data_IF_335270674642
#
_entry.id   IF_335270674642
#
_cell.length_a   1.000
_cell.length_b   1.000
_cell.length_c   1.000
_cell.angle_alpha   90.00
_cell.angle_beta   90.00
_cell.angle_gamma   90.00
#
_symmetry.space_group_name_H-M   'P 1'
#
loop_
_entity.id
_entity.type
_entity.pdbx_description
1 polymer ?
#
# COMPACT_ATOMS: atom_id res chain seq x y z
N UNK A 1 -15.64 8.49 0.01
CA UNK A 1 -14.45 8.55 -0.27
C UNK A 1 -13.80 7.51 0.92
N UNK A 2 -12.92 6.26 0.80
CA UNK A 2 -12.57 6.09 2.25
C UNK A 2 -11.29 6.90 2.72
N UNK A 3 -10.88 7.03 3.78
CA UNK A 3 -10.15 7.49 4.60
C UNK A 3 -9.26 6.93 5.63
N UNK A 4 -7.87 7.52 6.15
CA UNK A 4 -7.27 6.51 7.00
C UNK A 4 -7.97 6.82 7.93
N UNK A 5 -7.96 6.52 9.36
CA UNK A 5 -8.47 6.81 10.74
C UNK A 5 -7.76 7.68 11.36
N UNK A 6 -7.69 8.13 12.67
CA UNK A 6 -6.62 9.16 13.34
C UNK A 6 -6.02 8.02 13.94
N UNK A 7 -6.36 7.26 13.98
CA UNK A 7 -5.32 6.00 14.88
C UNK A 7 -4.40 5.59 13.57
N UNK A 8 -5.12 5.14 12.31
CA UNK A 8 -4.04 4.32 11.71
C UNK A 8 -2.93 5.84 11.14
N UNK A 9 -3.12 6.80 10.80
CA UNK A 9 -2.53 8.10 10.72
C UNK A 9 -1.40 8.51 11.96
N UNK A 10 -1.95 8.35 13.29
CA UNK A 10 -0.86 8.03 14.45
C UNK A 10 0.03 7.55 14.20
N UNK A 11 0.00 5.67 13.83
CA UNK A 11 0.82 5.01 13.44
C UNK A 11 1.73 5.07 12.31
N UNK A 12 1.21 5.64 11.42
CA UNK A 12 1.83 6.43 10.43
C UNK A 12 3.15 7.04 10.45
N UNK A 13 2.78 8.33 11.41
CA UNK A 13 3.41 9.04 12.34
C UNK A 13 4.81 8.53 12.64
N UNK A 14 4.50 8.08 13.85
CA UNK A 14 5.20 6.92 14.56
C UNK A 14 6.23 5.94 13.57
N UNK A 15 5.46 5.71 12.29
CA UNK A 15 6.72 5.08 11.17
C UNK A 15 7.42 5.63 10.40
N UNK A 16 6.99 7.11 10.16
CA UNK A 16 7.62 8.19 9.73
C UNK A 16 8.54 8.35 10.89
N UNK A 17 8.90 8.67 11.97
CA UNK A 17 9.79 9.06 12.64
C UNK A 17 10.72 8.42 12.92
N UNK A 18 10.63 7.02 13.05
CA UNK A 18 11.67 5.71 13.09
C UNK A 18 12.57 5.78 11.86
N UNK A 19 11.52 5.96 10.38
CA UNK A 19 12.66 6.16 9.44
C UNK A 19 13.49 7.30 9.08
N UNK A 20 12.77 8.42 9.50
CA UNK A 20 13.32 9.32 8.79
C UNK A 20 14.63 9.74 9.92
N UNK A 21 15.46 10.81 9.16
CA UNK A 21 16.47 11.01 9.76
C UNK A 21 15.85 12.46 10.29
N UNK A 22 16.95 12.57 11.83
CA UNK A 22 16.67 13.74 12.13
C UNK A 22 17.79 15.12 12.04
N UNK A 23 17.20 16.33 11.96
CA UNK A 23 17.93 17.33 12.12
C UNK A 23 17.58 18.03 12.95
N UNK A 24 18.81 18.69 13.44
CA UNK A 24 18.58 19.97 14.42
C UNK A 24 18.37 21.27 13.34
N UNK A 25 16.67 21.43 14.15
CA UNK A 25 16.49 22.77 13.76
C UNK A 25 16.37 23.87 14.84
N UNK A 26 16.22 25.04 14.69
CA UNK A 26 16.21 26.62 15.58
C UNK A 26 14.94 26.29 16.52
N UNK A 27 13.64 25.41 15.74
CA UNK A 27 12.50 25.19 16.50
C UNK A 27 12.18 24.04 17.46
N UNK A 28 13.60 23.13 17.01
CA UNK A 28 13.66 21.83 18.01
C UNK A 28 14.13 21.05 16.47
N UNK A 29 13.85 19.15 17.08
CA UNK A 29 14.11 18.50 16.33
C UNK A 29 13.19 18.32 14.99
N UNK A 30 13.91 18.22 13.17
CA UNK A 30 13.25 18.10 12.33
C UNK A 30 13.78 16.65 12.05
N UNK A 31 12.70 15.95 11.54
CA UNK A 31 12.25 14.54 10.94
C UNK A 31 11.63 14.74 9.62
N UNK A 32 12.75 13.99 8.54
CA UNK A 32 12.70 14.16 6.94
C UNK A 32 12.76 13.49 6.71
N UNK A 33 12.26 12.40 5.67
CA UNK A 33 12.71 11.21 5.31
C UNK A 33 13.31 11.16 3.98
N UNK A 34 14.61 11.40 3.80
CA UNK A 34 15.32 10.94 2.13
C UNK A 34 15.37 10.56 1.36
N UNK A 35 16.09 10.25 0.36
CA UNK A 35 16.02 9.10 -0.53
C UNK A 35 16.21 7.83 0.55
N UNK A 36 17.58 7.73 0.85
CA UNK A 36 18.02 6.58 1.64
C UNK A 36 16.99 6.28 2.68
N UNK A 37 16.41 7.31 3.24
CA UNK A 37 15.33 6.66 4.15
C UNK A 37 14.67 5.84 3.80
N UNK A 38 13.63 6.44 2.79
CA UNK A 38 12.34 6.05 1.67
C UNK A 38 12.59 4.31 1.39
N UNK A 39 14.24 4.48 0.90
CA UNK A 39 14.52 3.37 0.50
C UNK A 39 14.44 2.43 1.32
N UNK A 40 15.03 2.72 2.34
CA UNK A 40 14.89 1.89 3.64
C UNK A 40 13.60 1.02 3.81
N UNK A 41 12.80 2.28 4.51
CA UNK A 41 11.23 1.74 4.35
C UNK A 41 10.70 0.70 3.05
N UNK A 42 10.71 0.99 1.82
CA UNK A 42 10.39 0.47 0.56
C UNK A 42 11.28 -1.07 0.66
N UNK A 43 12.12 -1.51 1.61
CA UNK A 43 12.90 -2.94 1.60
C UNK A 43 12.10 -3.64 2.50
N UNK A 44 12.17 -2.49 3.81
CA UNK A 44 11.36 -2.92 5.01
C UNK A 44 9.64 -3.50 4.45
N UNK A 45 8.88 -3.34 3.67
CA UNK A 45 7.73 -3.92 3.41
C UNK A 45 7.74 -4.60 1.71
N UNK A 46 8.30 -4.01 1.08
CA UNK A 46 8.39 -4.70 -0.27
C UNK A 46 9.66 -5.86 -0.80
N UNK A 47 10.32 -6.22 0.23
CA UNK A 47 11.40 -6.62 0.26
C UNK A 47 12.76 -6.08 -0.55
N UNK A 48 12.24 -5.27 -1.84
CA UNK A 48 13.42 -4.44 -2.79
C UNK A 48 12.82 -3.34 -2.91
N UNK A 49 13.66 -2.05 -3.58
CA UNK A 49 13.65 -0.49 -3.79
C UNK A 49 12.92 -1.32 -5.00
N UNK A 50 11.80 0.15 -5.86
CA UNK A 50 11.40 0.07 -7.07
C UNK A 50 10.29 -0.89 -7.75
N UNK A 51 9.48 -1.58 -6.56
CA UNK A 51 7.96 -2.09 -6.56
C UNK A 51 7.04 -1.71 -5.86
N UNK A 52 5.66 -2.31 -6.44
CA UNK A 52 4.28 -1.52 -5.56
C UNK A 52 3.74 -0.25 -6.02
N UNK A 53 2.94 -0.10 -5.70
CA UNK A 53 2.10 1.38 -6.19
C UNK A 53 2.73 2.41 -4.86
N UNK A 54 3.13 2.20 -3.38
CA UNK A 54 3.63 2.47 -2.65
C UNK A 54 4.93 3.38 -2.76
N UNK A 55 6.00 2.72 -3.60
CA UNK A 55 7.11 3.24 -4.44
C UNK A 55 6.91 4.17 -5.39
N UNK A 56 5.62 4.22 -5.97
CA UNK A 56 5.43 5.14 -7.36
C UNK A 56 4.63 6.08 -6.71
N UNK A 57 3.84 6.25 -5.84
CA UNK A 57 3.10 7.10 -4.84
C UNK A 57 4.46 7.47 -4.30
N UNK A 58 5.43 7.15 -3.40
CA UNK A 58 6.34 7.95 -3.11
C UNK A 58 7.10 8.61 -3.50
N UNK A 59 7.65 8.49 -5.06
CA UNK A 59 8.15 9.14 -5.97
C UNK A 59 7.60 10.53 -6.29
N UNK A 60 6.40 10.73 -6.66
CA UNK A 60 5.16 11.31 -7.11
C UNK A 60 5.34 12.34 -5.87
N UNK A 61 5.37 11.99 -4.69
CA UNK A 61 4.97 13.10 -3.80
C UNK A 61 6.13 13.58 -3.11
N UNK A 62 7.47 12.87 -3.46
CA UNK A 62 8.58 13.45 -3.51
C UNK A 62 9.10 14.68 -5.02
N UNK A 63 8.42 14.43 -5.61
CA UNK A 63 8.09 15.61 -6.99
C UNK A 63 8.52 14.96 -8.29
N UNK A 64 8.36 13.40 -8.30
CA UNK A 64 8.88 12.97 -9.97
C UNK A 64 7.55 13.16 -10.83
N UNK A 65 8.08 13.64 -11.75
CA UNK A 65 7.42 14.03 -13.44
C UNK A 65 7.88 13.54 -13.98
N UNK A 66 7.17 12.63 -15.23
CA UNK A 66 7.23 12.04 -16.25
C UNK A 66 7.89 13.45 -17.58
N UNK A 67 8.74 13.14 -17.77
CA UNK A 67 10.08 14.02 -18.52
C UNK A 67 9.50 14.66 -19.90
N UNK A 68 8.04 13.95 -20.51
CA UNK A 68 7.28 14.68 -21.87
C UNK A 68 5.43 13.51 -21.18
N UNK A 69 4.70 14.29 -21.96
CA UNK A 69 3.71 14.21 -22.21
C UNK A 69 3.54 12.50 -22.81
N UNK A 70 2.19 11.47 -21.81
CA UNK A 70 2.56 10.51 -22.27
C UNK A 70 2.12 10.28 -23.70
N UNK A 71 3.07 9.85 -24.68
CA UNK A 71 2.34 9.81 -26.33
C UNK A 71 1.70 8.19 -26.75
N UNK A 72 1.09 8.28 -27.54
CA UNK A 72 -0.16 7.26 -27.92
C UNK A 72 0.87 5.69 -28.74
N UNK A 73 2.12 5.91 -28.99
CA UNK A 73 3.00 5.63 -29.62
C UNK A 73 4.22 4.90 -28.96
N UNK A 74 4.10 5.14 -27.38
CA UNK A 74 5.53 5.31 -26.98
C UNK A 74 5.21 4.11 -25.84
N UNK A 75 5.67 2.28 -26.43
CA UNK A 75 5.86 1.44 -26.04
C UNK A 75 6.95 1.34 -24.69
N UNK A 76 7.77 2.95 -24.53
CA UNK A 76 9.22 2.98 -23.73
C UNK A 76 8.11 4.07 -22.60
N UNK A 77 7.42 3.50 -21.44
CA UNK A 77 7.45 4.07 -20.12
C UNK A 77 8.05 4.11 -19.44
N UNK A 78 8.79 5.41 -19.42
CA UNK A 78 9.96 6.02 -18.66
C UNK A 78 9.83 5.46 -16.90
N UNK A 79 10.93 4.80 -16.79
CA UNK A 79 11.01 3.95 -15.63
C UNK A 79 10.85 5.30 -14.36
N UNK A 80 10.28 4.80 -13.84
CA UNK A 80 9.96 5.66 -12.37
C UNK A 80 11.20 5.49 -11.15
N UNK A 81 11.52 6.85 -10.65
CA UNK A 81 12.98 6.84 -9.90
C UNK A 81 11.94 8.18 -8.49
N UNK A 82 13.12 7.25 -7.61
CA UNK A 82 12.95 8.49 -6.51
C UNK A 82 13.89 9.81 -6.85
N UNK A 83 13.11 10.72 -6.98
CA UNK A 83 13.94 12.54 -7.07
C UNK A 83 15.49 12.30 -5.41
N UNK A 84 16.80 12.36 -6.41
CA UNK A 84 17.34 13.21 -5.41
C UNK A 84 16.84 14.40 -5.20
N UNK A 85 18.08 14.53 -4.01
CA UNK A 85 17.98 15.37 -2.67
C UNK A 85 16.64 15.87 -2.47
N UNK A 86 15.20 15.60 -2.84
CA UNK A 86 13.56 15.67 -2.41
C UNK A 86 13.66 14.71 -1.35
N UNK A 87 12.61 15.67 -0.54
CA UNK A 87 12.04 14.69 0.92
C UNK A 87 10.72 14.26 0.68
N UNK A 88 10.48 13.14 1.46
CA UNK A 88 8.83 12.81 1.25
C UNK A 88 8.52 13.40 2.92
N UNK A 89 7.67 14.18 2.79
CA UNK A 89 6.67 14.51 3.98
C UNK A 89 6.19 13.75 4.78
N UNK A 90 5.68 13.77 6.20
CA UNK A 90 4.65 12.53 6.68
C UNK A 90 3.47 13.20 6.29
N UNK A 91 3.24 14.12 5.34
CA UNK A 91 1.63 14.17 4.89
C UNK A 91 1.95 13.46 2.97
N UNK A 92 3.04 13.54 2.90
CA UNK A 92 3.09 12.77 1.25
C UNK A 92 3.61 11.58 1.59
N UNK A 93 3.89 11.16 3.04
CA UNK A 93 3.70 9.60 3.45
C UNK A 93 2.59 8.76 3.79
N UNK A 94 1.95 9.87 4.78
CA UNK A 94 0.22 9.44 4.50
C UNK A 94 -0.36 9.38 3.16
N UNK A 95 -0.53 10.10 2.29
CA UNK A 95 -0.71 10.10 0.82
C UNK A 95 -0.62 9.27 0.47
N UNK A 96 0.45 8.46 0.71
CA UNK A 96 1.12 7.34 -0.12
C UNK A 96 -0.19 6.16 0.24
N UNK A 97 -0.84 5.79 1.79
CA UNK A 97 -1.44 5.07 2.12
C UNK A 97 -2.52 5.40 1.88
N UNK A 98 -3.26 6.41 1.71
CA UNK A 98 -4.56 7.04 1.22
C UNK A 98 -4.63 6.55 0.12
N UNK A 99 -4.04 6.73 -0.66
CA UNK A 99 -3.64 6.26 -2.38
C UNK A 99 -4.06 4.97 -2.45
N UNK A 100 -3.05 3.81 -1.39
CA UNK A 100 -3.58 2.69 -1.09
C UNK A 100 -4.87 2.30 -1.09
N UNK A 101 -5.72 2.84 -0.17
CA UNK A 101 -6.38 2.88 0.66
C UNK A 101 -8.15 3.10 -0.74
N UNK A 102 -7.92 4.61 -1.21
CA UNK A 102 -8.67 4.28 -2.29
C UNK A 102 -8.38 3.47 -3.04
N UNK A 103 -7.50 2.68 -3.71
CA UNK A 103 -7.79 1.38 -4.43
C UNK A 103 -8.09 0.04 -4.35
N UNK A 104 -8.39 -0.08 -2.73
CA UNK A 104 -9.00 -0.61 -1.88
C UNK A 104 -7.97 -2.02 -1.23
N UNK A 105 -7.13 -1.46 -1.02
CA UNK A 105 -6.03 -2.36 -0.64
C UNK A 105 -5.49 -2.08 1.04
N UNK A 106 -6.68 -1.84 1.65
CA UNK A 106 -6.37 -2.07 3.38
C UNK A 106 -5.67 -3.62 3.71
N UNK A 107 -5.56 -5.08 2.73
CA UNK A 107 -4.77 -5.49 3.96
C UNK A 107 -3.17 -5.59 3.29
N UNK A 108 -2.71 -4.17 2.25
CA UNK A 108 -1.53 -4.66 1.64
C UNK A 108 -1.15 -3.07 2.99
N UNK A 109 -2.68 -2.44 3.99
CA UNK A 109 -1.91 -1.14 4.90
C UNK A 109 -1.42 -2.10 5.71
N UNK A 110 -2.65 -3.26 6.17
CA UNK A 110 -2.63 -4.28 7.36
C UNK A 110 -1.11 -4.66 7.78
N UNK A 111 -1.10 -5.37 6.26
CA UNK A 111 0.73 -5.97 6.31
C UNK A 111 2.01 -4.92 6.72
N UNK A 112 1.52 -4.01 5.87
CA UNK A 112 2.56 -2.94 6.00
C UNK A 112 2.85 -2.50 7.45
N UNK A 113 1.92 -2.27 8.05
CA UNK A 113 1.82 -1.73 9.38
C UNK A 113 2.70 -2.80 10.48
N UNK A 114 1.73 -4.08 10.33
CA UNK A 114 2.57 -5.01 11.24
C UNK A 114 3.94 -5.15 10.93
N UNK A 115 4.41 -5.38 9.79
CA UNK A 115 5.73 -5.12 9.23
C UNK A 115 6.84 -4.23 10.10
N UNK A 116 5.69 -3.00 10.31
CA UNK A 116 6.54 -1.99 10.68
C UNK A 116 6.60 -1.84 11.61
N UNK A 117 6.17 -3.17 12.72
CA UNK A 117 6.15 -2.48 14.37
C UNK A 117 5.03 -1.97 14.48
N UNK A 118 3.70 -1.50 13.91
CA UNK A 118 2.38 -0.87 14.44
C UNK A 118 0.96 -1.72 13.82
N UNK A 119 1.11 -3.19 14.23
CA UNK A 119 0.35 -3.75 13.63
C UNK A 119 -1.17 -3.12 14.16
N UNK A 120 -2.05 -3.22 13.53
CA UNK A 120 -3.57 -3.11 13.61
C UNK A 120 -4.25 -4.43 14.34
N UNK A 121 -4.56 -3.50 15.70
CA UNK A 121 -5.86 -4.31 16.42
C UNK A 121 -7.09 -5.73 15.48
N UNK A 122 -6.38 -6.80 15.15
CA UNK A 122 -7.37 -7.58 14.31
C UNK A 122 -8.40 -8.38 15.04
N UNK A 123 -9.17 -7.33 15.77
CA UNK A 123 -10.23 -7.99 16.76
C UNK A 123 -11.20 -9.45 16.09
N UNK A 124 -11.32 -9.44 14.70
CA UNK A 124 -11.91 -10.16 14.02
C UNK A 124 -11.17 -10.82 13.02
N UNK A 125 -11.93 -12.22 12.36
CA UNK A 125 -11.71 -12.42 11.37
C UNK A 125 -12.46 -11.82 10.47
N UNK A 126 -11.21 -11.39 9.21
CA UNK A 126 -11.85 -10.61 8.23
C UNK A 126 -12.51 -11.60 7.43
N UNK A 127 -13.87 -11.73 6.66
CA UNK A 127 -14.70 -12.39 5.80
C UNK A 127 -15.24 -11.26 4.24
N UNK A 128 -14.72 -11.93 3.08
CA UNK A 128 -14.89 -11.38 2.13
C UNK A 128 -15.70 -12.07 0.92
N UNK A 129 -16.17 -11.48 0.23
CA UNK A 129 -17.53 -12.03 -0.81
C UNK A 129 -16.60 -11.76 -2.12
N UNK A 130 -16.45 -13.05 -2.68
CA UNK A 130 -15.71 -13.07 -4.03
C UNK A 130 -17.12 -12.78 -4.95
N UNK A 131 -17.19 -11.34 -5.75
CA UNK A 131 -18.48 -11.11 -6.27
C UNK A 131 -18.27 -11.75 -7.71
N UNK A 132 -16.97 -12.36 -8.04
CA UNK A 132 -16.80 -13.18 -9.44
C UNK A 132 -15.56 -13.75 -9.05
N UNK A 133 -15.47 -15.13 -9.80
CA UNK A 133 -14.55 -15.98 -9.80
C UNK A 133 -14.41 -16.24 -11.54
N UNK A 134 -13.71 -15.95 -11.57
CA UNK A 134 -13.20 -16.07 -13.35
C UNK A 134 -12.29 -17.43 -13.78
N UNK A 135 -12.87 -18.34 -14.60
CA UNK A 135 -12.06 -19.29 -14.85
C UNK A 135 -12.45 -19.96 -16.70
N UNK A 136 -11.56 -20.57 -16.60
CA UNK A 136 -11.24 -21.11 -17.98
C UNK A 136 -12.30 -21.69 -18.16
N UNK A 137 -12.83 -22.48 -19.81
CA UNK A 137 -13.84 -23.72 -20.22
C UNK A 137 -12.81 -24.79 -19.63
N UNK A 138 -11.24 -24.49 -19.21
CA UNK A 138 -10.91 -26.05 -19.29
C UNK A 138 -10.65 -26.70 -17.75
N UNK A 139 -11.40 -25.74 -16.56
CA UNK A 139 -10.78 -25.48 -15.37
C UNK A 139 -12.43 -25.07 -15.05
N UNK A 140 -13.20 -26.20 -14.01
CA UNK A 140 -14.10 -25.53 -13.03
C UNK A 140 -13.78 -25.65 -11.76
N UNK A 141 -14.12 -24.44 -10.94
CA UNK A 141 -13.83 -24.24 -9.93
C UNK A 141 -15.00 -25.74 -8.86
N UNK A 142 -14.42 -26.23 -7.82
CA UNK A 142 -15.78 -27.06 -6.93
C UNK A 142 -15.61 -26.79 -5.81
N UNK A 143 -14.68 -26.14 -5.24
CA UNK A 143 -14.74 -25.63 -3.83
C UNK A 143 -13.57 -24.33 -3.94
N UNK A 144 -14.13 -23.05 -2.85
CA UNK A 144 -13.72 -22.73 -2.70
C UNK A 144 -13.01 -22.33 -1.01
N UNK A 145 -11.95 -22.59 -0.74
CA UNK A 145 -11.96 -22.46 0.82
C UNK A 145 -12.22 -20.67 1.34
N UNK A 146 -13.07 -20.49 1.84
CA UNK A 146 -12.91 -19.03 2.13
C UNK A 146 -12.73 -18.89 3.62
N UNK A 147 -12.46 -17.66 4.42
CA UNK A 147 -11.70 -17.44 6.06
C UNK A 147 -13.45 -17.80 6.65
N UNK A 148 -13.75 -17.74 7.80
CA UNK A 148 -15.35 -17.59 8.18
C UNK A 148 -15.78 -17.04 9.34
N UNK A 149 -16.84 -16.00 9.07
CA UNK A 149 -16.87 -14.93 9.97
C UNK A 149 -18.74 -14.69 9.35
N UNK A 150 -19.58 -13.37 10.43
CA UNK A 150 -20.79 -13.58 10.16
C UNK A 150 -21.20 -12.09 9.99
N UNK A 151 -20.48 -11.40 9.70
CA UNK A 151 -21.01 -9.93 9.57
C UNK A 151 -19.84 -9.79 7.89
N UNK A 152 -20.59 -8.76 6.84
CA UNK A 152 -21.04 -8.50 6.08
C UNK A 152 -19.88 -7.13 5.45
N UNK A 153 -18.75 -7.49 4.89
CA UNK A 153 -17.67 -6.16 4.62
C UNK A 153 -18.16 -4.89 4.41
N UNK A 154 -17.72 -4.21 5.06
CA UNK A 154 -17.88 -2.38 5.19
C UNK A 154 -17.13 -1.92 3.80
N UNK A 155 -17.72 -2.15 2.59
CA UNK A 155 -17.32 -2.05 1.20
C UNK A 155 -17.68 -0.67 1.46
N UNK A 156 -18.47 0.06 1.49
CA UNK A 156 -19.31 1.30 1.44
C UNK A 156 -18.12 2.20 2.45
N UNK A 157 -17.23 1.31 2.93
CA UNK A 157 -16.07 2.27 3.61
C UNK A 157 -14.54 2.21 3.50
N UNK A 158 -14.33 0.77 2.95
CA UNK A 158 -13.18 0.40 2.73
C UNK A 158 -13.09 -0.91 1.93
N UNK A 159 -12.96 -0.50 0.64
CA UNK A 159 -12.82 -1.44 -0.49
C UNK A 159 -11.52 -2.18 0.20
N UNK A 160 -12.05 -3.67 -0.27
CA UNK A 160 -10.80 -4.56 -0.30
C UNK A 160 -10.40 -5.66 -1.14
N UNK A 161 -8.93 -6.20 -1.11
CA UNK A 161 -8.25 -6.78 -2.42
C UNK A 161 -8.78 -8.32 -1.49
N UNK A 162 -9.47 -9.23 -2.04
CA UNK A 162 -9.37 -10.27 -1.31
C UNK A 162 -9.30 -11.22 -2.40
N UNK A 163 -8.28 -12.21 -1.86
CA UNK A 163 -8.02 -13.88 -3.19
C UNK A 163 -8.55 -14.83 -1.92
N UNK A 164 -9.44 -15.58 -2.41
CA UNK A 164 -9.53 -17.26 -1.72
C UNK A 164 -8.24 -17.33 -1.03
N UNK A 165 -8.75 -18.62 -0.24
CA UNK A 165 -7.44 -19.12 1.03
C UNK A 165 -6.90 -19.90 0.43
N UNK A 166 -7.35 -20.85 -0.53
CA UNK A 166 -7.05 -22.28 -1.15
C UNK A 166 -8.95 -22.06 -2.12
N UNK A 167 -8.67 -22.38 -3.66
CA UNK A 167 -9.74 -23.14 -4.39
C UNK A 167 -9.37 -24.23 -5.30
N UNK A 168 -10.20 -25.29 -5.42
CA UNK A 168 -10.03 -26.44 -5.61
C UNK A 168 -10.56 -26.49 -6.97
N UNK A 169 -10.02 -26.91 -8.07
CA UNK A 169 -10.53 -27.29 -9.80
C UNK A 169 -10.45 -28.31 -10.34
N UNK A 170 -11.25 -28.65 -10.83
CA UNK A 170 -10.96 -29.78 -11.51
C UNK A 170 -11.47 -29.92 -13.37
N UNK A 171 -10.67 -31.02 -14.22
CA UNK A 171 -10.48 -30.14 -15.39
C UNK A 171 -12.32 -30.65 -15.79
N UNK A 172 -12.54 -29.26 -16.98
CA UNK A 172 -13.96 -29.83 -17.38
C UNK A 172 -14.49 -30.93 -18.60
#
# INVERSE_FOLDING_TARGET
DPKLSSDVRARLGRIYTKYSSCYEAPNGNLHLMKTADVENWLVDINGVVGRGDEFRNAAKEMGWKPSAPPSENDDKKERITLPLDTVLTLDGFINVYEAELQRGKFWGIAHDLAVLGEPLLVSATYQGRYDRMYCSSALRPVAVLDTTCSQSCPNDTEPSDHLPVCASFVMS
#
